data_IF_652051087551
#
_entry.id   IF_652051087551
#
_cell.length_a   1.000
_cell.length_b   1.000
_cell.length_c   1.000
_cell.angle_alpha   90.00
_cell.angle_beta   90.00
_cell.angle_gamma   90.00
#
_symmetry.space_group_name_H-M   'P 1'
#
loop_
_entity.id
_entity.type
_entity.pdbx_description
1 polymer ?
#
# COMPACT_ATOMS: atom_id res chain seq x y z
N UNK A 1 9.71 -17.30 7.96
CA UNK A 1 10.19 -16.44 8.34
C UNK A 1 9.63 -15.59 6.43
N UNK A 2 9.24 -14.24 6.72
CA UNK A 2 8.69 -13.36 5.70
C UNK A 2 9.77 -12.85 4.95
N UNK A 3 10.50 -13.36 4.35
CA UNK A 3 11.64 -12.71 3.35
C UNK A 3 11.35 -12.21 2.11
N UNK A 4 12.32 -11.35 1.48
CA UNK A 4 11.83 -10.23 0.41
C UNK A 4 11.10 -8.83 0.64
N UNK A 5 10.07 -8.31 -0.21
CA UNK A 5 9.49 -7.15 -0.25
C UNK A 5 8.79 -6.61 1.08
N UNK A 6 8.32 -7.78 1.86
CA UNK A 6 7.63 -7.21 3.27
C UNK A 6 9.30 -7.21 4.03
N UNK A 7 10.68 -7.49 3.99
CA UNK A 7 11.04 -7.54 4.83
C UNK A 7 11.66 -5.84 4.64
N UNK A 8 11.79 -5.67 3.28
CA UNK A 8 12.73 -4.22 3.28
C UNK A 8 11.54 -3.10 2.93
N UNK A 9 9.86 -2.81 3.08
CA UNK A 9 9.05 -2.51 3.32
C UNK A 9 9.31 -2.44 4.85
N UNK A 10 8.84 -3.36 5.83
CA UNK A 10 9.46 -3.06 6.82
C UNK A 10 11.02 -2.52 7.92
N UNK A 11 11.82 -2.24 6.92
CA UNK A 11 13.11 -1.73 7.12
C UNK A 11 13.01 -0.04 6.25
N UNK A 12 11.73 -0.13 5.48
CA UNK A 12 11.51 1.65 5.60
C UNK A 12 10.27 2.57 6.65
N UNK A 13 9.53 1.55 6.66
CA UNK A 13 8.62 1.13 7.88
C UNK A 13 8.90 2.00 9.36
N UNK A 14 9.90 1.38 9.44
CA UNK A 14 11.16 2.24 10.69
C UNK A 14 11.70 3.26 10.91
N UNK A 15 12.00 3.61 9.63
CA UNK A 15 12.86 4.95 9.34
C UNK A 15 11.93 6.06 9.45
N UNK A 16 12.43 7.12 10.24
CA UNK A 16 11.64 8.07 10.71
C UNK A 16 11.49 9.35 9.38
N UNK A 17 12.48 9.42 8.72
CA UNK A 17 13.24 10.02 7.36
C UNK A 17 11.96 9.37 6.40
N UNK A 18 11.57 8.50 6.49
CA UNK A 18 10.19 8.17 5.23
C UNK A 18 9.08 8.27 5.72
N UNK A 19 8.09 9.33 5.03
CA UNK A 19 6.82 8.66 4.89
C UNK A 19 6.50 7.59 4.17
N UNK A 20 6.50 6.45 4.86
CA UNK A 20 6.49 5.33 4.25
C UNK A 20 4.75 4.39 4.27
N UNK A 21 4.52 4.11 3.33
CA UNK A 21 2.85 3.62 2.62
C UNK A 21 2.74 2.69 2.00
N UNK A 22 2.24 1.31 2.77
CA UNK A 22 1.68 -0.18 2.23
C UNK A 22 0.35 0.01 1.95
N UNK A 23 0.57 -0.23 0.59
CA UNK A 23 -0.75 -0.68 -0.63
C UNK A 23 -1.97 0.31 -0.50
N UNK A 24 -1.33 1.83 -1.26
CA UNK A 24 -2.32 3.06 -0.56
C UNK A 24 -3.55 2.72 -2.18
N UNK A 25 -2.73 1.88 -3.22
CA UNK A 25 -3.57 1.33 -3.91
C UNK A 25 -4.91 0.54 -4.16
N UNK A 26 -4.52 -0.28 -3.04
CA UNK A 26 -6.02 -0.99 -2.82
C UNK A 26 -7.49 -0.05 -2.22
N UNK A 27 -6.79 0.69 -1.60
CA UNK A 27 -8.49 1.42 -1.10
C UNK A 27 -8.76 2.13 -2.36
N UNK A 28 -8.27 2.06 -3.23
CA UNK A 28 -8.63 3.15 -4.74
C UNK A 28 -9.36 1.60 -5.59
N UNK A 29 -8.35 0.46 -5.47
CA UNK A 29 -8.85 -0.71 -5.91
C UNK A 29 -10.11 -1.37 -5.57
N UNK A 30 -10.63 -1.46 -4.10
CA UNK A 30 -11.49 -1.72 -3.29
C UNK A 30 -13.00 -1.17 -3.69
N UNK A 31 -12.64 0.16 -3.69
CA UNK A 31 -13.76 1.69 -3.90
C UNK A 31 -14.18 1.44 -5.74
N UNK A 32 -13.51 0.96 -6.49
CA UNK A 32 -13.59 0.97 -7.89
C UNK A 32 -14.61 0.03 -8.14
N UNK A 33 -14.01 -1.14 -7.28
CA UNK A 33 -15.04 -2.25 -7.42
C UNK A 33 -16.39 -2.21 -6.84
N UNK A 34 -16.23 -1.71 -5.54
CA UNK A 34 -17.67 -1.60 -5.07
C UNK A 34 -18.43 -0.49 -5.73
N UNK A 35 -18.05 0.26 -6.85
CA UNK A 35 -18.93 1.00 -7.79
C UNK A 35 -18.84 1.07 -8.90
N UNK A 36 -18.28 -0.67 -9.09
CA UNK A 36 -18.37 -0.96 -10.56
C UNK A 36 -18.10 -0.40 -11.78
N UNK A 37 -16.77 0.26 -11.22
CA UNK A 37 -16.09 1.46 -12.27
C UNK A 37 -15.31 0.50 -13.29
N UNK A 38 -15.17 1.47 -14.65
CA UNK A 38 -14.18 0.37 -15.22
C UNK A 38 -13.04 -0.03 -14.94
N UNK A 39 -11.39 -0.73 -15.32
CA UNK A 39 -10.67 -1.03 -15.20
C UNK A 39 -9.49 0.37 -15.61
N UNK A 40 -10.27 1.05 -16.81
CA UNK A 40 -9.38 2.37 -16.94
C UNK A 40 -9.66 3.23 -16.37
N UNK A 41 -10.49 3.51 -15.35
CA UNK A 41 -11.03 4.94 -14.23
C UNK A 41 -9.61 4.28 -13.24
N UNK A 42 -9.71 2.66 -13.17
CA UNK A 42 -8.53 2.36 -11.82
C UNK A 42 -7.19 2.98 -12.31
N UNK A 43 -6.95 2.70 -13.54
CA UNK A 43 -5.49 3.29 -14.18
C UNK A 43 -5.26 4.43 -13.92
N UNK A 44 -6.16 5.39 -14.77
CA UNK A 44 -6.06 6.61 -14.40
C UNK A 44 -6.07 7.20 -13.08
N UNK A 45 -6.78 6.89 -12.18
CA UNK A 45 -6.68 7.14 -10.84
C UNK A 45 -5.60 6.78 -10.11
N UNK A 46 -5.15 5.63 -10.41
CA UNK A 46 -3.54 5.28 -9.32
C UNK A 46 -2.38 6.10 -10.07
N UNK A 47 -2.46 6.69 -11.37
CA UNK A 47 -1.54 7.65 -11.44
C UNK A 47 -1.62 8.85 -10.74
N UNK A 48 -2.63 9.65 -10.72
CA UNK A 48 -2.91 10.71 -9.94
C UNK A 48 -2.83 10.27 -8.69
N UNK A 49 -2.89 9.27 -7.57
CA UNK A 49 -2.63 8.85 -6.62
C UNK A 49 -1.43 8.74 -6.13
N UNK A 50 -0.63 8.23 -6.79
CA UNK A 50 1.12 7.94 -6.83
C UNK A 50 1.09 9.59 -6.90
N UNK A 51 0.88 10.28 -7.77
CA UNK A 51 1.35 11.54 -7.86
C UNK A 51 1.41 12.45 -7.30
N UNK A 52 -0.10 12.36 -6.04
CA UNK A 52 -0.66 13.14 -4.72
C UNK A 52 -0.11 12.25 -3.61
N UNK A 53 0.50 11.42 -3.21
CA UNK A 53 1.41 10.70 -2.43
C UNK A 53 3.04 11.29 -2.38
N UNK A 54 3.87 11.21 -3.99
CA UNK A 54 4.84 11.96 -4.14
C UNK A 54 4.96 13.29 -3.99
N UNK A 55 3.25 14.46 -4.41
CA UNK A 55 4.13 15.73 -3.82
C UNK A 55 3.51 16.04 -2.61
N UNK A 56 2.46 15.13 -1.79
CA UNK A 56 2.46 15.10 -0.43
C UNK A 56 1.16 15.71 -0.45
N UNK A 57 0.40 16.01 -1.52
CA UNK A 57 -1.12 16.58 -1.79
C UNK A 57 -2.29 15.92 -1.92
N UNK A 58 -2.89 15.52 -0.55
CA UNK A 58 -4.17 14.53 -0.28
C UNK A 58 -5.39 15.44 -0.41
N UNK A 59 -5.40 16.66 -0.46
CA UNK A 59 -7.17 16.99 -1.23
C UNK A 59 -8.08 16.30 -1.40
N UNK A 60 -7.49 15.70 -2.78
CA UNK A 60 -8.05 15.57 -3.72
C UNK A 60 -7.98 13.97 -3.59
N UNK A 61 -7.69 13.29 -2.75
CA UNK A 61 -7.14 11.99 -2.25
C UNK A 61 -7.98 10.94 -1.41
N UNK A 62 -9.35 11.59 -1.17
CA UNK A 62 -10.03 11.20 -0.12
C UNK A 62 -10.55 9.82 -0.03
N UNK A 63 -10.34 9.29 -0.86
CA UNK A 63 -10.73 7.53 -0.08
C UNK A 63 -9.21 6.85 -0.06
N UNK A 64 -8.17 7.39 -0.32
CA UNK A 64 -7.05 7.63 0.64
C UNK A 64 -7.22 7.63 1.96
N UNK A 65 -7.19 8.80 1.89
CA UNK A 65 -7.56 9.75 3.28
C UNK A 65 -8.87 8.60 4.18
N UNK A 66 -9.30 8.07 3.95
CA UNK A 66 -10.69 7.86 4.33
C UNK A 66 -10.49 6.24 4.94
N UNK A 67 -9.48 5.24 3.87
CA UNK A 67 -8.72 4.08 4.06
C UNK A 67 -8.07 3.97 5.32
N UNK A 68 -7.00 5.11 4.93
CA UNK A 68 -5.56 5.66 6.02
C UNK A 68 -6.57 5.52 7.72
N UNK A 69 -7.72 6.60 7.66
CA UNK A 69 -8.13 6.46 8.92
C UNK A 69 -9.13 5.66 9.43
N UNK A 70 -9.48 5.15 8.63
CA UNK A 70 -10.49 3.45 9.26
C UNK A 70 -9.31 2.48 9.83
N UNK A 71 -7.89 2.50 8.73
CA UNK A 71 -6.78 1.13 9.18
C UNK A 71 -6.25 1.59 10.51
N UNK A 72 -5.93 2.92 10.61
CA UNK A 72 -5.79 3.64 11.82
C UNK A 72 -6.67 3.23 13.04
N UNK A 73 -8.04 3.18 12.93
CA UNK A 73 -9.10 3.50 14.15
C UNK A 73 -9.05 1.88 14.42
N UNK A 74 -8.64 0.93 13.62
CA UNK A 74 -8.87 -0.48 13.32
C UNK A 74 -7.05 -1.30 14.08
N UNK A 75 -6.36 -0.04 13.99
CA UNK A 75 -5.15 -0.61 14.87
C UNK A 75 -4.20 -1.56 13.82
N UNK A 76 -3.94 -1.46 12.32
CA UNK A 76 -3.98 -2.36 11.63
C UNK A 76 -2.32 -1.45 11.49
N UNK A 77 -1.28 -1.71 12.00
CA UNK A 77 0.25 -1.18 12.37
C UNK A 77 1.03 -0.95 11.15
N UNK A 78 0.62 -1.62 9.73
CA UNK A 78 1.40 -1.64 8.51
C UNK A 78 0.88 -1.02 7.69
N UNK A 79 -0.42 0.23 7.75
CA UNK A 79 -0.23 0.84 6.53
C UNK A 79 0.54 2.41 6.74
N UNK A 80 0.42 3.42 7.52
CA UNK A 80 1.18 4.40 7.67
C UNK A 80 1.58 4.88 9.26
N UNK A 81 2.98 3.58 9.07
CA UNK A 81 3.77 4.07 10.44
C UNK A 81 4.18 5.55 10.94
N UNK A 82 3.99 6.59 10.66
CA UNK A 82 4.37 7.89 10.16
C UNK A 82 3.11 8.62 11.44
N UNK A 83 1.84 8.51 10.97
CA UNK A 83 0.51 8.81 11.29
C UNK A 83 0.25 7.95 12.83
N UNK A 84 0.92 6.98 12.82
CA UNK A 84 0.96 6.13 14.10
C UNK A 84 1.65 6.66 15.48
N UNK A 85 2.45 7.56 14.99
CA UNK A 85 3.52 8.19 15.73
C UNK A 85 3.29 9.66 16.34
N UNK A 86 1.56 10.39 15.32
CA UNK A 86 1.48 11.47 15.98
C UNK A 86 0.67 11.30 17.39
N UNK A 87 -0.15 12.71 17.98
CA UNK A 87 -0.53 12.83 19.11
C UNK A 87 -1.72 12.22 18.96
N UNK A 88 -2.45 11.36 19.92
CA UNK A 88 -4.20 10.68 19.55
C UNK A 88 -4.08 9.23 19.05
N UNK A 89 -3.00 8.16 19.10
CA UNK A 89 -2.82 7.11 19.26
C UNK A 89 -2.35 6.32 20.43
N UNK A 90 -2.70 5.06 20.88
CA UNK A 90 -2.96 4.66 22.18
C UNK A 90 -2.62 3.07 22.11
N UNK A 91 -1.77 2.56 22.50
CA UNK A 91 -1.96 1.20 22.66
C UNK A 91 -3.27 0.98 23.51
N UNK A 92 -4.13 -0.22 23.04
CA UNK A 92 -5.27 -0.74 23.51
C UNK A 92 -4.64 -2.18 23.27
N UNK A 93 -5.30 -2.67 24.33
CA UNK A 93 -4.44 -4.16 24.77
C UNK A 93 -3.57 -4.94 26.50
N UNK A 94 -4.03 -5.73 26.79
CA UNK A 94 -3.19 -5.90 28.33
C UNK A 94 -1.42 -5.67 27.89
N UNK A 95 -1.30 -4.78 28.87
CA UNK A 95 0.97 -4.98 28.22
C UNK A 95 1.16 -6.25 28.35
N UNK A 96 0.97 -7.18 28.77
CA UNK A 96 1.49 -8.58 28.64
C UNK A 96 1.55 -9.60 27.17
N UNK A 97 0.80 -8.77 26.13
CA UNK A 97 0.65 -9.21 24.84
C UNK A 97 0.61 -7.45 24.11
N UNK A 98 1.82 -7.47 23.62
CA UNK A 98 2.03 -6.34 22.59
C UNK A 98 0.72 -5.86 22.21
N UNK A 99 0.26 -4.49 22.69
CA UNK A 99 -0.88 -3.87 22.50
C UNK A 99 -1.24 -3.62 21.15
N UNK A 100 -2.34 -3.09 20.61
CA UNK A 100 -2.86 -2.74 19.29
C UNK A 100 -2.70 -1.29 19.29
N UNK A 101 -1.90 -0.68 18.49
CA UNK A 101 -1.96 0.54 18.49
C UNK A 101 -2.99 1.35 17.82
N UNK A 102 -4.09 2.32 18.44
CA UNK A 102 -4.87 2.51 18.27
C UNK A 102 -5.30 3.96 18.39
N UNK A 103 -5.50 4.96 16.96
CA UNK A 103 -5.54 5.74 17.28
C UNK A 103 -7.53 6.45 17.55
N UNK A 104 -8.01 7.17 18.27
CA UNK A 104 -9.23 7.72 18.56
C UNK A 104 -9.99 8.18 17.68
N UNK A 105 -9.36 8.77 17.06
CA UNK A 105 -9.97 9.73 15.59
C UNK A 105 -9.41 9.73 14.63
N UNK A 106 -10.12 9.58 13.37
CA UNK A 106 -9.62 10.06 11.76
C UNK A 106 -9.01 11.09 11.95
N UNK A 107 -7.64 10.95 11.16
CA UNK A 107 -6.62 12.24 10.91
C UNK A 107 -7.45 13.14 9.70
N UNK A 108 -7.10 13.96 9.80
CA UNK A 108 -7.48 15.31 9.24
C UNK A 108 -6.48 15.28 8.07
N UNK A 109 -6.57 15.63 6.98
CA UNK A 109 -6.06 16.24 6.03
C UNK A 109 -4.91 16.79 5.62
N UNK A 110 -4.85 17.42 6.46
CA UNK A 110 -3.57 18.65 7.39
C UNK A 110 -2.79 17.84 8.06
N UNK A 111 -3.05 17.39 8.75
CA UNK A 111 -2.11 16.25 9.39
C UNK A 111 -1.35 15.28 8.33
N UNK A 112 -1.65 14.57 7.71
CA UNK A 112 -1.36 13.71 6.60
C UNK A 112 -0.29 13.58 5.79
N UNK A 113 -0.62 15.46 5.23
CA UNK A 113 0.10 16.34 4.68
C UNK A 113 0.93 16.53 5.19
N UNK A 114 0.92 17.40 6.79
CA UNK A 114 1.96 17.78 7.52
C UNK A 114 3.33 16.83 8.05
N UNK A 115 2.62 15.29 7.85
CA UNK A 115 3.71 13.96 8.06
C UNK A 115 3.89 13.67 7.07
N UNK A 116 3.65 13.57 5.96
CA UNK A 116 4.26 13.31 4.69
C UNK A 116 5.61 14.65 4.55
N UNK A 117 5.31 16.18 4.47
CA UNK A 117 6.05 17.11 4.16
C UNK A 117 7.10 17.28 5.15
N UNK A 118 7.02 16.81 6.20
CA UNK A 118 8.06 16.80 7.43
C UNK A 118 9.08 15.60 7.41
N UNK A 119 8.96 14.81 6.10
CA UNK A 119 9.41 14.19 5.88
C UNK A 119 10.74 14.15 4.47
N UNK A 120 11.94 13.73 3.99
CA UNK A 120 12.70 14.23 2.75
C UNK A 120 12.20 12.95 2.27
N UNK A 121 11.25 11.68 2.35
CA UNK A 121 11.56 10.86 1.37
C UNK A 121 10.01 10.41 1.71
N UNK A 122 8.78 10.07 0.44
CA UNK A 122 8.14 8.93 0.66
C UNK A 122 7.98 7.97 -0.53
N UNK A 123 8.12 6.64 0.55
CA UNK A 123 8.16 5.20 0.35
C UNK A 123 6.79 4.80 0.03
N UNK A 124 6.42 4.20 -1.05
CA UNK A 124 5.24 3.46 -1.67
C UNK A 124 5.97 2.16 -1.59
N UNK A 125 5.14 1.08 -1.05
CA UNK A 125 5.47 -0.10 -1.47
C UNK A 125 3.41 -0.76 -1.94
N UNK A 126 4.04 -1.38 -3.22
CA UNK A 126 2.87 -1.56 -4.28
C UNK A 126 3.08 -2.98 -4.62
N UNK A 127 1.91 -4.22 -4.77
CA UNK A 127 2.11 -5.59 -5.07
C UNK A 127 0.65 -5.43 -5.94
N UNK A 128 -0.22 -4.49 -5.95
CA UNK A 128 -1.32 -4.86 -7.01
C UNK A 128 -1.47 -3.33 -7.82
N UNK A 129 -0.24 -3.35 -9.08
CA UNK A 129 -0.18 -2.45 -10.00
C UNK A 129 -1.07 -2.77 -10.98
N UNK A 130 -2.09 -2.05 -11.12
CA UNK A 130 -2.69 -2.57 -12.54
C UNK A 130 -1.88 -2.59 -13.83
N UNK A 131 -1.15 -1.96 -14.31
CA UNK A 131 -0.26 -2.02 -15.49
C UNK A 131 1.01 -1.55 -14.80
N UNK A 132 2.33 -2.00 -15.46
CA UNK A 132 3.45 -1.86 -15.46
C UNK A 132 4.07 -0.40 -16.05
N UNK A 133 3.44 -0.71 -17.05
CA UNK A 133 3.75 0.61 -17.83
C UNK A 133 3.17 1.65 -17.37
N UNK A 134 2.56 1.80 -16.16
CA UNK A 134 1.89 2.76 -15.70
C UNK A 134 3.23 4.00 -14.90
N UNK A 135 3.85 3.01 -14.47
CA UNK A 135 5.62 3.42 -13.74
C UNK A 135 6.42 3.74 -14.79
N UNK A 136 6.38 3.55 -15.99
CA UNK A 136 6.96 4.41 -17.11
C UNK A 136 6.47 5.58 -17.42
N UNK A 137 4.98 5.84 -17.87
CA UNK A 137 4.69 6.49 -17.64
C UNK A 137 5.06 8.05 -16.25
N UNK A 138 4.80 7.44 -15.07
CA UNK A 138 5.13 8.61 -14.11
C UNK A 138 6.70 9.23 -14.26
N UNK A 139 7.48 8.08 -14.28
CA UNK A 139 8.98 7.99 -14.57
C UNK A 139 9.54 9.33 -15.42
N UNK A 140 8.89 9.14 -16.93
CA UNK A 140 8.56 10.02 -17.90
C UNK A 140 7.94 11.46 -17.95
N UNK A 141 7.14 11.36 -17.51
CA UNK A 141 5.91 12.75 -17.52
C UNK A 141 5.63 13.40 -16.18
N UNK A 142 5.94 12.70 -15.11
CA UNK A 142 5.95 13.38 -13.86
C UNK A 142 6.86 14.20 -13.16
N UNK A 143 7.10 15.49 -12.62
CA UNK A 143 8.30 16.42 -12.42
C UNK A 143 8.48 15.51 -11.19
N UNK A 144 8.46 14.51 -10.60
CA UNK A 144 8.94 13.50 -9.20
C UNK A 144 10.12 12.76 -9.58
N UNK A 145 10.96 12.80 -8.66
CA UNK A 145 11.92 11.77 -8.55
C UNK A 145 11.65 10.73 -8.45
N UNK A 146 10.84 9.83 -9.30
CA UNK A 146 10.32 8.82 -8.98
C UNK A 146 11.85 7.13 -8.93
N UNK A 147 11.89 6.73 -7.87
CA UNK A 147 12.63 5.30 -8.06
C UNK A 147 11.93 3.90 -8.07
N UNK A 148 11.84 3.23 -8.89
CA UNK A 148 10.83 1.99 -8.73
C UNK A 148 12.08 0.85 -8.76
N UNK A 149 11.79 0.10 -7.18
CA UNK A 149 12.27 -0.89 -7.03
C UNK A 149 11.78 -2.01 -7.16
N UNK A 150 11.59 -2.68 -8.47
CA UNK A 150 11.14 -4.23 -8.84
C UNK A 150 11.52 -5.59 -8.47
N UNK A 151 10.85 -6.12 -7.24
CA UNK A 151 11.60 -7.43 -6.87
C UNK A 151 10.65 -8.17 -7.50
N UNK A 152 12.10 -8.91 -8.24
CA UNK A 152 11.30 -10.17 -8.85
C UNK A 152 11.77 -11.05 -8.23
N UNK A 153 11.13 -12.41 -8.52
CA UNK A 153 11.29 -13.67 -7.95
C UNK A 153 10.87 -14.61 -8.78
N UNK A 154 11.60 -15.99 -8.69
CA UNK A 154 11.51 -16.80 -9.60
C UNK A 154 9.84 -17.47 -9.04
N UNK A 155 9.05 -17.39 -10.57
CA UNK A 155 7.59 -17.74 -10.51
C UNK A 155 7.06 -19.38 -10.02
N UNK A 156 8.66 -20.43 -9.88
CA UNK A 156 8.33 -21.55 -9.35
C UNK A 156 7.84 -21.99 -8.29
N UNK A 157 8.91 -20.45 -7.25
CA UNK A 157 8.21 -20.60 -5.62
C UNK A 157 6.42 -20.39 -5.42
N UNK A 158 6.55 -19.57 -6.09
CA UNK A 158 4.81 -19.15 -6.37
C UNK A 158 3.94 -20.09 -6.61
N UNK A 159 4.34 -20.40 -7.65
CA UNK A 159 3.80 -21.99 -8.14
C UNK A 159 3.56 -22.76 -7.42
N UNK A 160 4.33 -23.16 -6.65
CA UNK A 160 4.20 -24.61 -5.44
C UNK A 160 3.53 -24.12 -4.07
N UNK A 161 3.74 -22.38 -4.15
CA UNK A 161 2.70 -22.07 -2.74
C UNK A 161 1.19 -22.33 -3.45
N UNK A 162 0.87 -21.73 -4.62
CA UNK A 162 -0.66 -21.49 -5.04
C UNK A 162 -1.36 -23.12 -5.13
N UNK A 163 -0.29 -23.82 -5.65
CA UNK A 163 -0.75 -25.36 -5.81
C UNK A 163 -0.80 -25.88 -4.76
N UNK A 164 0.07 -25.82 -3.74
CA UNK A 164 -0.36 -26.59 -2.38
C UNK A 164 -1.20 -26.23 -1.62
N UNK A 165 -1.99 -24.53 -2.06
CA UNK A 165 -3.23 -23.84 -1.27
C UNK A 165 -4.60 -24.51 -2.27
N UNK A 166 -4.43 -24.73 -3.53
CA UNK A 166 -5.29 -25.39 -4.28
C UNK A 166 -5.52 -26.73 -4.06
N UNK A 167 -4.78 -27.64 -3.68
CA UNK A 167 -4.77 -28.93 -2.70
C UNK A 167 -5.84 -29.22 -1.87
N UNK A 168 -5.35 -28.09 -0.74
CA UNK A 168 -5.66 -27.88 0.29
C UNK A 168 -7.17 -27.34 0.56
N UNK A 169 -7.82 -26.78 -0.52
CA UNK A 169 -8.88 -26.08 -0.35
C UNK A 169 -10.09 -26.57 -1.71
N UNK A 170 -9.67 -27.16 -2.02
CA UNK A 170 -10.24 -27.51 -3.65
C UNK A 170 -10.83 -26.55 -4.70
N UNK A 171 -9.90 -25.16 -4.05
CA UNK A 171 -10.29 -23.76 -5.06
C UNK A 171 -9.52 -23.80 -6.32
N UNK A 172 -10.21 -24.09 -7.12
CA UNK A 172 -9.20 -24.12 -8.14
C UNK A 172 -9.32 -22.56 -9.00
N UNK A 173 -8.13 -22.07 -8.94
CA UNK A 173 -7.96 -20.55 -10.02
C UNK A 173 -7.85 -21.01 -11.24
N UNK A 174 -8.23 -19.87 -11.88
CA UNK A 174 -7.77 -20.15 -13.62
C UNK A 174 -6.72 -19.60 -13.72
N UNK A 175 -5.66 -20.53 -13.54
CA UNK A 175 -4.14 -19.77 -13.93
C UNK A 175 -3.47 -20.22 -15.53
N UNK A 176 -2.85 -19.83 -16.41
CA UNK A 176 -2.62 -19.63 -17.00
C UNK A 176 -1.85 -21.34 -17.35
N UNK A 177 -3.07 -22.05 -18.65
CA UNK A 177 -2.57 -23.35 -19.44
C UNK A 177 -1.04 -22.68 -20.08
N UNK A 178 -0.07 -23.22 -19.34
CA UNK A 178 1.68 -23.45 -20.32
C UNK A 178 0.44 -24.46 -21.62
N UNK A 179 0.79 -23.99 -22.66
CA UNK A 179 0.38 -24.66 -23.65
C UNK A 179 1.46 -25.26 -24.10
N UNK A 180 1.75 -26.60 -24.06
CA UNK A 180 2.71 -27.35 -24.54
C UNK A 180 3.44 -26.63 -26.05
N UNK A 181 5.14 -26.54 -25.96
CA UNK A 181 5.49 -26.30 -27.40
C UNK A 181 5.36 -27.78 -28.03
#
# INVERSE_FOLDING_TARGET
MRTGSSFLGEIFAQRRDFFYLFEPGKYLADHIESQNLSRRVLITRYLQLIEDVYRCDFSNSKVLTDGLSNETTLGKKRFAPALLRSNGCRRKGNELKRGKLVCDQPFPVSEITNACKSRPHVGIKAIRIPDLNLLLHLMRRSKTNLKVIHLVRDPRGWWYRDYGYMQKTGYQRACCTMSPI
#
